data_IF_452463547504
#
_entry.id   IF_452463547504
#
_cell.length_a   1.000
_cell.length_b   1.000
_cell.length_c   1.000
_cell.angle_alpha   90.00
_cell.angle_beta   90.00
_cell.angle_gamma   90.00
#
_symmetry.space_group_name_H-M   'P 1'
#
loop_
_entity.id
_entity.type
_entity.pdbx_description
1 polymer ?
#
# COMPACT_ATOMS: atom_id res chain seq x y z
N UNK A 1 -59.07 10.25 17.62
CA UNK A 1 -59.40 10.38 16.65
C UNK A 1 -59.23 11.63 15.60
N UNK A 2 -58.49 11.75 14.92
CA UNK A 2 -58.04 12.91 13.64
C UNK A 2 -56.89 13.15 13.85
N UNK A 3 -56.05 11.97 13.18
CA UNK A 3 -54.72 12.38 12.34
C UNK A 3 -54.94 13.34 11.50
N UNK A 4 -53.84 14.23 11.50
CA UNK A 4 -53.62 15.18 9.89
C UNK A 4 -52.99 14.36 9.08
N UNK A 5 -53.57 14.18 7.87
CA UNK A 5 -52.25 13.32 6.96
C UNK A 5 -52.29 14.84 5.92
N UNK A 6 -50.96 15.46 5.94
CA UNK A 6 -51.21 16.37 5.40
C UNK A 6 -50.79 15.48 3.84
N UNK A 7 -51.17 16.46 2.45
CA UNK A 7 -51.44 16.14 1.35
C UNK A 7 -50.18 16.87 0.41
N UNK A 8 -49.51 15.75 0.64
CA UNK A 8 -47.86 15.14 -0.48
C UNK A 8 -48.48 14.81 -1.61
N UNK A 9 -48.68 15.72 -2.50
CA UNK A 9 -48.82 15.96 -4.19
C UNK A 9 -47.96 14.41 -4.78
N UNK A 10 -49.08 13.54 -4.67
CA UNK A 10 -48.20 12.37 -5.56
C UNK A 10 -48.37 13.00 -7.21
N UNK A 11 -48.03 13.90 -7.64
CA UNK A 11 -47.67 13.90 -9.02
C UNK A 11 -46.06 14.36 -9.22
N UNK A 12 -45.39 14.80 -8.81
CA UNK A 12 -43.90 15.06 -8.82
C UNK A 12 -42.93 13.98 -8.29
N UNK A 13 -42.92 13.01 -8.12
CA UNK A 13 -41.90 12.08 -7.77
C UNK A 13 -41.82 10.92 -8.96
N UNK A 14 -42.40 11.49 -10.33
CA UNK A 14 -42.09 10.55 -11.19
C UNK A 14 -41.03 10.77 -12.39
N UNK A 15 -40.43 11.84 -12.08
CA UNK A 15 -39.41 12.48 -12.39
C UNK A 15 -37.91 12.62 -12.41
N UNK A 16 -37.83 11.40 -11.43
CA UNK A 16 -36.28 11.31 -10.95
C UNK A 16 -35.84 10.45 -10.96
N UNK A 17 -36.12 9.29 -11.98
CA UNK A 17 -35.43 7.82 -12.41
C UNK A 17 -34.83 7.55 -13.73
N UNK A 18 -34.29 8.81 -14.42
CA UNK A 18 -33.60 8.61 -15.51
C UNK A 18 -32.60 9.94 -15.50
N UNK A 19 -31.55 9.12 -14.84
CA UNK A 19 -30.07 9.36 -15.01
C UNK A 19 -29.28 8.18 -14.32
N UNK A 20 -29.52 7.17 -14.96
CA UNK A 20 -29.14 5.58 -15.04
C UNK A 20 -28.49 5.65 -16.83
N UNK A 21 -27.39 5.76 -16.91
CA UNK A 21 -26.91 5.40 -18.19
C UNK A 21 -25.52 6.20 -18.30
N UNK A 22 -24.16 6.01 -18.07
CA UNK A 22 -23.36 6.41 -18.68
C UNK A 22 -21.36 6.95 -18.11
N UNK A 23 -21.24 5.23 -17.13
CA UNK A 23 -20.06 5.23 -17.01
C UNK A 23 -20.23 3.84 -17.56
N UNK A 24 -20.07 3.90 -19.13
CA UNK A 24 -18.88 2.70 -19.60
C UNK A 24 -17.53 3.51 -18.64
N UNK A 25 -16.82 3.01 -17.52
CA UNK A 25 -15.94 3.29 -17.27
C UNK A 25 -15.14 2.03 -18.25
N UNK A 26 -14.14 2.67 -19.09
CA UNK A 26 -13.32 1.44 -19.84
C UNK A 26 -12.95 1.14 -18.53
N UNK A 27 -13.16 -0.50 -19.11
CA UNK A 27 -11.91 -1.88 -18.88
C UNK A 27 -10.61 -1.10 -19.57
N UNK A 28 -10.22 0.15 -19.33
CA UNK A 28 -8.37 -0.64 -19.59
C UNK A 28 -8.49 -1.95 -18.57
N UNK A 29 -8.48 -2.88 -19.69
CA UNK A 29 -7.43 -2.75 -20.41
C UNK A 29 -5.78 -2.49 -20.13
N UNK A 30 -5.54 -2.00 -19.19
CA UNK A 30 -4.41 -1.71 -19.23
C UNK A 30 -3.84 -3.11 -19.24
N UNK A 31 -3.10 -3.43 -20.66
CA UNK A 31 -2.49 -4.64 -20.93
C UNK A 31 -1.66 -5.13 -19.24
N UNK A 32 -2.26 -5.94 -18.86
CA UNK A 32 -1.35 -6.78 -17.88
C UNK A 32 -0.14 -7.76 -18.63
N UNK A 33 0.54 -6.69 -19.01
CA UNK A 33 2.20 -7.29 -19.32
C UNK A 33 2.03 -8.09 -18.05
N UNK A 34 2.02 -9.34 -17.79
CA UNK A 34 2.51 -10.61 -16.58
C UNK A 34 3.93 -10.44 -17.54
N UNK A 35 4.43 -9.37 -16.87
CA UNK A 35 6.13 -9.49 -16.68
C UNK A 35 5.69 -10.83 -15.26
N UNK A 36 6.25 -11.43 -15.92
CA UNK A 36 6.31 -13.13 -15.10
C UNK A 36 7.27 -12.85 -14.01
N UNK A 37 7.53 -11.73 -13.68
CA UNK A 37 8.94 -11.36 -12.60
C UNK A 37 8.25 -11.93 -11.43
N UNK A 38 8.60 -12.82 -10.66
CA UNK A 38 8.32 -13.25 -9.39
C UNK A 38 8.46 -12.18 -8.48
N UNK A 39 7.28 -12.34 -7.58
CA UNK A 39 7.90 -10.82 -6.42
C UNK A 39 9.45 -11.12 -6.09
N UNK A 40 9.62 -12.00 -6.10
CA UNK A 40 10.80 -12.62 -5.38
C UNK A 40 12.56 -11.69 -6.30
N UNK A 41 11.89 -11.87 -7.35
CA UNK A 41 13.14 -11.25 -7.96
C UNK A 41 12.69 -9.66 -8.31
N UNK A 42 11.42 -9.42 -8.35
CA UNK A 42 11.05 -7.66 -8.49
C UNK A 42 10.65 -6.95 -7.77
N UNK A 43 10.79 -7.55 -6.34
CA UNK A 43 11.41 -6.70 -4.90
C UNK A 43 12.62 -5.98 -4.91
N UNK A 44 13.84 -6.80 -5.50
CA UNK A 44 15.12 -6.43 -5.39
C UNK A 44 15.83 -5.40 -6.24
N UNK A 45 16.38 -3.89 -5.75
CA UNK A 45 16.37 -2.98 -5.76
C UNK A 45 16.46 -1.97 -4.39
N UNK A 46 16.45 -0.79 -4.86
CA UNK A 46 16.28 0.34 -4.30
C UNK A 46 15.26 1.58 -4.86
N UNK A 47 14.12 1.95 -3.42
CA UNK A 47 12.91 2.29 -3.32
C UNK A 47 12.66 3.35 -2.38
N UNK A 48 12.55 4.49 -2.95
CA UNK A 48 12.22 5.82 -2.47
C UNK A 48 10.31 5.88 -2.23
N UNK A 49 10.54 5.87 -0.60
CA UNK A 49 9.27 6.01 -0.22
C UNK A 49 8.29 7.60 -0.65
N UNK A 50 7.45 7.24 -1.11
CA UNK A 50 6.71 8.18 -1.55
C UNK A 50 5.61 8.60 -1.08
N UNK A 51 4.77 7.83 -0.12
CA UNK A 51 3.59 7.69 1.00
C UNK A 51 3.75 6.86 1.82
N UNK A 52 3.94 6.99 3.10
CA UNK A 52 3.50 6.53 4.71
C UNK A 52 2.43 6.60 5.49
N UNK A 53 1.68 5.64 5.45
CA UNK A 53 0.55 6.07 6.42
C UNK A 53 0.36 4.79 7.57
N UNK A 54 -0.39 5.23 8.82
CA UNK A 54 -0.56 4.74 9.84
C UNK A 54 -2.24 5.10 9.88
N UNK A 55 -3.04 4.05 10.02
CA UNK A 55 -3.88 3.92 9.98
C UNK A 55 -5.05 4.77 8.82
N UNK A 56 -4.60 5.04 7.86
CA UNK A 56 -4.60 6.04 6.66
C UNK A 56 -4.32 7.75 6.74
N UNK A 57 -3.76 7.88 7.94
CA UNK A 57 -2.81 9.02 8.24
C UNK A 57 -1.73 9.35 7.63
N UNK A 58 -1.71 9.75 6.69
CA UNK A 58 -0.06 10.22 5.94
C UNK A 58 0.92 10.85 7.00
N UNK A 59 2.33 9.94 7.12
CA UNK A 59 3.14 10.29 8.07
C UNK A 59 4.37 10.83 7.35
N UNK A 60 4.09 10.81 6.05
CA UNK A 60 5.52 11.24 5.29
C UNK A 60 5.57 12.97 5.10
N UNK A 61 6.51 13.81 5.06
CA UNK A 61 6.02 15.26 5.09
C UNK A 61 5.78 15.96 6.31
N UNK A 62 5.58 15.07 7.22
CA UNK A 62 5.01 15.74 8.41
C UNK A 62 5.91 15.05 9.89
N UNK A 63 6.31 13.63 9.95
CA UNK A 63 6.77 12.83 11.16
C UNK A 63 7.88 12.60 10.56
N UNK A 64 7.68 11.92 9.28
CA UNK A 64 8.90 11.28 8.74
C UNK A 64 8.76 12.23 7.21
N UNK A 65 10.64 12.58 7.20
CA UNK A 65 10.98 13.73 6.20
C UNK A 65 11.49 13.37 5.08
N UNK A 66 11.81 12.17 4.97
CA UNK A 66 12.80 10.66 3.86
C UNK A 66 12.48 9.56 4.63
N UNK A 67 12.35 8.96 3.71
CA UNK A 67 12.81 7.10 3.58
C UNK A 67 12.97 6.43 2.47
N UNK A 68 13.44 5.26 2.46
CA UNK A 68 14.25 4.53 1.46
C UNK A 68 14.24 2.75 1.81
N UNK A 69 13.96 1.77 1.08
CA UNK A 69 13.77 0.67 1.61
C UNK A 69 15.00 0.34 0.48
N UNK A 70 16.16 -0.48 0.85
CA UNK A 70 16.94 -1.52 -0.08
C UNK A 70 16.58 -2.95 0.03
N UNK A 71 16.32 -3.61 -1.05
CA UNK A 71 16.27 -5.29 -0.70
C UNK A 71 17.63 -5.93 -2.05
N UNK A 72 18.41 -6.48 -1.33
CA UNK A 72 19.01 -6.73 -1.74
C UNK A 72 18.92 -8.64 -2.88
N UNK A 73 19.88 -8.70 -3.47
CA UNK A 73 19.44 -10.20 -4.11
C UNK A 73 19.75 -11.09 -3.08
N UNK A 74 18.66 -12.34 -3.02
CA UNK A 74 19.12 -13.58 -2.27
C UNK A 74 20.39 -14.17 -2.14
N UNK A 75 20.88 -14.30 -1.23
CA UNK A 75 22.18 -14.98 -1.15
C UNK A 75 21.58 -16.44 -0.35
N UNK A 76 20.73 -17.29 -1.16
CA UNK A 76 19.97 -18.71 -0.52
C UNK A 76 18.97 -19.01 -0.57
N UNK A 77 18.24 -19.28 0.42
CA UNK A 77 16.94 -18.94 1.07
C UNK A 77 16.06 -17.71 1.11
N UNK A 78 17.12 -16.62 1.96
CA UNK A 78 16.51 -15.13 1.73
C UNK A 78 17.72 -14.20 1.46
N UNK A 79 17.26 -12.72 1.65
CA UNK A 79 17.87 -11.41 1.23
C UNK A 79 17.81 -10.80 2.09
N UNK A 80 19.06 -9.47 2.07
CA UNK A 80 19.47 -8.70 3.38
C UNK A 80 18.57 -7.18 2.94
N UNK A 81 17.60 -6.84 3.79
CA UNK A 81 17.06 -5.24 3.54
C UNK A 81 17.91 -4.39 4.38
N UNK A 82 17.77 -3.20 3.88
CA UNK A 82 18.10 -1.81 5.17
C UNK A 82 16.72 -1.28 4.54
N UNK A 83 16.00 -0.13 5.40
CA UNK A 83 15.19 0.40 5.71
C UNK A 83 15.94 2.00 6.51
N UNK A 84 15.77 2.83 5.67
CA UNK A 84 16.54 4.59 6.19
C UNK A 84 15.41 4.78 6.62
N UNK A 85 14.92 5.89 7.36
CA UNK A 85 13.94 6.58 8.42
C UNK A 85 14.58 7.70 8.81
N UNK A 86 14.32 9.18 7.99
CA UNK A 86 14.80 10.54 8.34
C UNK A 86 13.41 11.68 9.47
N UNK A 87 13.31 11.46 10.53
CA UNK A 87 11.98 12.07 11.04
C UNK A 87 12.58 13.65 10.84
N UNK A 88 11.27 14.11 11.07
CA UNK A 88 11.56 15.98 11.06
C UNK A 88 12.06 16.60 12.14
N UNK A 89 12.48 15.61 13.44
CA UNK A 89 13.35 16.40 14.34
C UNK A 89 14.98 16.20 13.96
N UNK A 90 15.15 15.46 13.18
CA UNK A 90 16.37 15.53 12.66
C UNK A 90 16.71 13.99 13.03
N UNK A 91 16.17 13.15 13.75
CA UNK A 91 16.90 12.21 13.97
C UNK A 91 16.92 10.90 12.50
N UNK A 92 17.41 9.77 12.96
CA UNK A 92 17.31 8.88 11.81
C UNK A 92 17.07 7.81 12.11
N UNK A 93 16.53 7.04 11.51
CA UNK A 93 16.75 5.15 12.53
C UNK A 93 17.28 4.73 10.98
N UNK A 94 18.05 3.60 11.20
CA UNK A 94 18.55 2.32 10.08
C UNK A 94 18.09 0.65 10.94
N UNK A 95 16.49 0.20 9.94
CA UNK A 95 16.69 -1.06 10.29
C UNK A 95 17.42 -2.16 9.16
N UNK A 96 17.83 -2.88 9.44
CA UNK A 96 18.95 -3.92 8.59
C UNK A 96 18.52 -5.42 9.36
N UNK A 97 18.28 -6.12 8.47
CA UNK A 97 17.55 -7.39 8.32
C UNK A 97 18.22 -8.31 7.60
N UNK A 98 17.12 -10.00 7.65
CA UNK A 98 16.65 -10.59 6.25
C UNK A 98 15.39 -10.13 5.81
N UNK A 99 14.93 -10.45 4.86
CA UNK A 99 13.58 -10.84 4.52
C UNK A 99 13.27 -12.28 3.44
N UNK A 100 12.50 -12.60 3.72
CA UNK A 100 11.59 -13.91 2.67
C UNK A 100 10.39 -13.38 2.40
N UNK A 101 10.38 -14.06 1.10
CA UNK A 101 8.79 -13.59 0.15
C UNK A 101 8.32 -14.64 0.12
N UNK A 102 6.90 -15.18 0.67
CA UNK A 102 5.97 -15.67 0.06
C UNK A 102 5.56 -15.70 -1.37
N UNK A 103 5.32 -16.81 -2.57
CA UNK A 103 5.03 -15.92 -3.55
C UNK A 103 3.56 -16.49 -3.55
N UNK A 104 2.93 -17.08 -2.88
CA UNK A 104 1.82 -17.76 -2.73
C UNK A 104 0.85 -16.85 -2.12
N UNK A 105 1.25 -16.24 -0.81
CA UNK A 105 0.53 -15.00 -0.54
C UNK A 105 0.42 -13.86 -1.05
N UNK A 106 1.82 -13.29 -1.46
CA UNK A 106 2.37 -11.79 -1.85
C UNK A 106 2.86 -11.33 -0.68
N UNK A 107 3.30 -12.13 0.33
CA UNK A 107 3.85 -11.22 1.40
C UNK A 107 5.81 -11.39 1.00
N UNK A 108 5.99 -10.60 1.90
CA UNK A 108 7.32 -10.13 2.48
C UNK A 108 7.71 -9.84 4.16
N UNK A 109 8.19 -10.91 4.58
CA UNK A 109 8.69 -10.95 5.98
C UNK A 109 9.82 -10.91 6.35
N UNK A 110 10.07 -9.38 7.26
CA UNK A 110 11.35 -8.74 6.94
C UNK A 110 11.83 -8.86 8.71
N UNK A 111 12.65 -9.72 8.69
CA UNK A 111 13.53 -9.98 10.13
C UNK A 111 15.11 -8.70 10.60
N UNK A 112 14.10 -8.15 11.01
CA UNK A 112 15.22 -7.10 11.95
C UNK A 112 16.32 -7.76 12.98
N UNK A 113 17.37 -7.26 12.34
CA UNK A 113 18.83 -7.70 13.27
C UNK A 113 18.45 -7.73 14.88
N UNK A 114 17.33 -6.88 15.24
CA UNK A 114 16.82 -7.63 17.02
C UNK A 114 16.11 -8.94 17.12
N UNK A 115 15.59 -9.36 16.24
CA UNK A 115 14.76 -10.36 16.32
C UNK A 115 13.27 -10.00 16.11
N UNK A 116 13.02 -8.85 15.65
CA UNK A 116 11.54 -8.64 15.17
C UNK A 116 10.91 -8.66 13.93
N UNK A 117 9.79 -9.40 13.68
CA UNK A 117 9.43 -10.17 12.18
C UNK A 117 8.08 -9.20 11.93
N UNK A 118 8.37 -8.62 10.60
CA UNK A 118 7.41 -7.88 10.24
C UNK A 118 6.46 -8.32 9.19
N UNK A 119 5.68 -8.99 8.69
CA UNK A 119 4.95 -9.35 7.58
C UNK A 119 4.14 -8.24 6.82
N UNK A 120 4.33 -8.48 5.51
CA UNK A 120 3.64 -7.35 4.72
C UNK A 120 3.46 -7.89 3.82
N UNK A 121 1.79 -7.43 3.32
CA UNK A 121 1.54 -7.91 2.06
C UNK A 121 2.46 -7.15 1.03
N UNK A 122 2.22 -7.36 -0.62
CA UNK A 122 3.20 -6.82 -1.39
C UNK A 122 2.91 -6.66 -2.70
N UNK A 123 2.56 -5.46 -3.03
CA UNK A 123 2.00 -5.39 -4.43
C UNK A 123 3.23 -4.51 -5.41
N UNK A 124 3.44 -5.37 -6.99
CA UNK A 124 4.50 -4.74 -7.39
C UNK A 124 4.34 -4.05 -8.98
N UNK A 125 4.09 -3.05 -9.44
CA UNK A 125 3.41 -2.58 -10.65
C UNK A 125 4.37 -2.09 -11.14
N UNK A 126 5.22 -2.50 -12.38
CA UNK A 126 6.58 -1.95 -12.92
C UNK A 126 7.03 -1.05 -11.79
N UNK A 127 7.32 0.24 -11.76
CA UNK A 127 8.86 0.83 -10.91
C UNK A 127 7.47 0.89 -9.73
N UNK A 128 6.60 0.72 -9.29
CA UNK A 128 5.99 0.87 -7.81
C UNK A 128 5.67 0.01 -7.36
N UNK A 129 6.36 -0.10 -6.16
CA UNK A 129 5.89 -0.99 -4.72
C UNK A 129 5.04 -0.66 -3.57
N UNK A 130 3.74 -1.11 -3.53
CA UNK A 130 3.35 -0.83 -2.28
C UNK A 130 3.45 -2.19 -1.06
N UNK A 131 3.76 -1.94 0.34
CA UNK A 131 3.61 -3.15 1.61
C UNK A 131 2.63 -2.55 2.11
N UNK A 132 1.85 -3.65 2.91
CA UNK A 132 0.92 -2.98 3.81
C UNK A 132 0.68 -3.95 4.55
N UNK A 133 0.02 -3.64 5.87
CA UNK A 133 -0.28 -4.70 7.03
C UNK A 133 -0.55 -4.44 8.43
N UNK A 134 -0.12 -4.95 9.47
CA UNK A 134 -0.73 -4.31 10.63
C UNK A 134 0.65 -4.30 11.24
N UNK A 135 1.06 -3.40 11.88
CA UNK A 135 2.16 -3.05 12.94
C UNK A 135 1.64 -2.62 14.46
N UNK A 136 1.90 -3.36 15.41
CA UNK A 136 1.34 -2.98 16.78
C UNK A 136 -0.36 -2.89 17.22
N UNK A 137 -1.03 -3.41 15.59
CA UNK A 137 -2.63 -3.34 15.99
C UNK A 137 -2.95 -1.76 15.42
N UNK A 138 -2.10 -1.28 14.20
CA UNK A 138 -2.32 -0.32 13.49
C UNK A 138 -1.99 -0.83 11.85
N UNK A 139 -2.59 -0.16 11.39
CA UNK A 139 -2.37 -0.95 9.72
C UNK A 139 -1.64 0.37 9.33
N UNK A 140 -0.54 -0.19 8.56
CA UNK A 140 0.72 0.54 7.81
C UNK A 140 0.37 0.27 6.62
N UNK A 141 0.96 1.04 5.71
CA UNK A 141 1.08 0.96 4.14
C UNK A 141 2.52 1.99 3.80
N UNK A 142 2.73 1.61 3.27
CA UNK A 142 4.13 2.00 2.31
C UNK A 142 4.25 2.41 1.08
N UNK A 143 3.88 3.24 -0.10
CA UNK A 143 4.07 3.36 -1.71
C UNK A 143 5.57 3.24 -1.33
N UNK A 144 6.15 3.42 -2.50
CA UNK A 144 7.40 3.67 -2.91
C UNK A 144 7.94 3.63 -4.50
N UNK A 145 8.78 4.61 -4.98
CA UNK A 145 9.07 4.44 -6.34
C UNK A 145 10.33 4.02 -6.64
N UNK A 146 10.93 3.09 -7.82
CA UNK A 146 12.29 2.40 -7.64
C UNK A 146 13.06 4.26 -8.01
N UNK A 147 14.01 3.75 -7.51
CA UNK A 147 15.03 4.89 -8.00
C UNK A 147 16.17 4.57 -8.84
#
# INVERSE_FOLDING_TARGET
>A
MKTILSKINLATLALLLLVLAGFSSCKKDDDDKNDNSNLREAIVGEWEVTSFTFDGVEVLGTVVTYSKLEFEAYTGSNGDFEWNIVYGDGSSENQIGDYEVDEEDNEVELQSANGSIFKLEAEIKGDKLELSGILDGERVVVEAERD
#
